data_IF_959269921750
#
_entry.id   IF_959269921750
#
_cell.length_a   1.000
_cell.length_b   1.000
_cell.length_c   1.000
_cell.angle_alpha   90.00
_cell.angle_beta   90.00
_cell.angle_gamma   90.00
#
_symmetry.space_group_name_H-M   'P 1'
#
loop_
_entity.id
_entity.type
_entity.pdbx_description
1 polymer ?
#
# COMPACT_ATOMS: atom_id res chain seq x y z
N UNK A 1 15.87 -8.97 13.15
CA UNK A 1 14.09 -9.20 14.29
C UNK A 1 13.21 -9.33 13.04
N UNK A 2 12.15 -9.97 12.72
CA UNK A 2 11.08 -10.13 11.83
C UNK A 2 9.98 -9.47 12.24
N UNK A 3 9.61 -9.00 11.15
CA UNK A 3 8.10 -8.02 11.28
C UNK A 3 6.86 -9.14 11.25
N UNK A 4 5.89 -8.76 12.03
CA UNK A 4 4.75 -9.69 12.69
C UNK A 4 4.00 -7.76 12.37
N UNK A 5 3.11 -8.43 10.69
CA UNK A 5 1.78 -7.48 10.71
C UNK A 5 0.67 -7.88 11.19
N UNK A 6 -0.44 -7.12 11.76
CA UNK A 6 -1.47 -7.28 11.61
C UNK A 6 -2.57 -6.25 10.80
N UNK A 7 -3.81 -6.33 10.33
CA UNK A 7 -4.47 -5.58 9.66
C UNK A 7 -5.92 -5.52 10.90
N UNK A 8 -6.64 -4.63 11.28
CA UNK A 8 -7.47 -4.32 12.17
C UNK A 8 -8.52 -3.43 11.45
N UNK A 9 -9.98 -3.77 12.14
CA UNK A 9 -10.71 -2.72 11.83
C UNK A 9 -10.79 -1.97 13.03
N UNK A 10 -11.08 -0.62 12.47
CA UNK A 10 -11.50 0.42 14.33
C UNK A 10 -12.37 -0.67 15.25
N UNK A 11 -13.61 -0.80 14.74
CA UNK A 11 -14.82 -1.09 15.61
C UNK A 11 -14.70 -2.73 16.41
N UNK A 12 -13.51 -3.68 16.18
CA UNK A 12 -13.35 -4.79 16.63
C UNK A 12 -12.33 -4.41 17.60
N UNK A 13 -11.38 -3.75 17.67
CA UNK A 13 -9.94 -3.73 18.67
C UNK A 13 -9.67 -2.61 19.96
N UNK A 14 -9.61 -3.10 20.95
CA UNK A 14 -9.77 -3.18 22.33
C UNK A 14 -8.52 -3.44 22.44
N UNK A 15 -8.10 -2.92 24.11
CA UNK A 15 -6.84 -2.84 24.51
C UNK A 15 -6.33 -4.22 24.97
N UNK A 16 -7.49 -5.00 24.92
CA UNK A 16 -7.52 -6.76 25.54
C UNK A 16 -7.36 -7.42 24.42
N UNK A 17 -7.76 -7.41 23.10
CA UNK A 17 -7.45 -7.61 22.14
C UNK A 17 -5.77 -7.23 21.75
N UNK A 18 -5.80 -6.16 21.79
CA UNK A 18 -4.10 -5.40 21.47
C UNK A 18 -3.27 -6.28 22.21
N UNK A 19 -3.56 -6.55 23.63
CA UNK A 19 -2.11 -7.07 24.65
C UNK A 19 -2.30 -8.64 23.85
N UNK A 20 -3.22 -9.27 24.10
CA UNK A 20 -3.47 -10.77 23.18
C UNK A 20 -2.29 -11.16 21.78
N UNK A 21 -2.66 -10.41 20.95
CA UNK A 21 -1.48 -9.61 19.28
C UNK A 21 -0.33 -9.74 20.13
N UNK A 22 -0.14 -8.71 20.67
CA UNK A 22 1.72 -8.63 21.63
C UNK A 22 2.17 -10.06 22.18
N UNK A 23 1.17 -10.47 22.65
CA UNK A 23 1.44 -12.00 23.63
C UNK A 23 2.24 -12.95 22.58
N UNK A 24 1.32 -13.29 21.50
CA UNK A 24 1.14 -13.51 20.22
C UNK A 24 2.56 -13.46 19.19
N UNK A 25 3.16 -12.09 19.42
CA UNK A 25 4.38 -11.68 19.06
C UNK A 25 4.07 -10.82 17.66
N UNK A 26 2.80 -10.17 17.78
CA UNK A 26 2.63 -9.00 16.79
C UNK A 26 3.39 -7.80 17.38
N UNK A 27 4.16 -7.44 16.05
CA UNK A 27 5.01 -6.05 16.31
C UNK A 27 4.59 -4.51 15.52
N UNK A 28 3.73 -4.68 14.32
CA UNK A 28 2.90 -3.89 13.70
C UNK A 28 1.66 -4.18 13.52
N UNK A 29 1.17 -2.96 13.69
CA UNK A 29 -0.70 -2.80 13.31
C UNK A 29 -1.09 -1.77 12.19
N UNK A 30 -1.70 -2.31 11.12
CA UNK A 30 -2.27 -1.66 10.31
C UNK A 30 -3.99 -1.65 10.73
N UNK A 31 -4.24 0.17 10.65
CA UNK A 31 -5.53 0.62 11.21
C UNK A 31 -6.23 1.04 10.00
N UNK A 32 -7.56 0.39 9.35
CA UNK A 32 -8.25 0.70 8.89
C UNK A 32 -9.33 1.89 8.79
N UNK A 33 -8.38 3.26 9.04
CA UNK A 33 -9.27 4.70 9.35
C UNK A 33 -9.88 5.48 8.08
N UNK A 34 -9.51 4.68 7.00
CA UNK A 34 -10.58 5.33 5.62
C UNK A 34 -10.18 7.25 5.68
N UNK A 35 -11.34 7.48 6.92
CA UNK A 35 -11.38 9.11 6.63
C UNK A 35 -12.35 9.14 7.98
N UNK A 36 -11.92 10.31 8.99
CA UNK A 36 -12.63 11.03 9.67
C UNK A 36 -13.84 11.58 9.47
N UNK A 37 -14.31 11.69 8.37
CA UNK A 37 -15.50 12.25 7.98
C UNK A 37 -16.40 11.14 8.15
N UNK A 38 -17.89 11.46 8.55
CA UNK A 38 -18.71 10.51 8.46
C UNK A 38 -19.41 10.50 7.53
N UNK A 39 -19.66 11.27 6.67
CA UNK A 39 -20.11 11.27 5.21
C UNK A 39 -18.91 10.32 4.41
N UNK A 40 -17.83 10.62 4.37
CA UNK A 40 -17.14 9.76 3.50
C UNK A 40 -17.27 8.08 4.62
N UNK A 41 -17.24 8.27 5.39
CA UNK A 41 -17.48 6.51 5.72
C UNK A 41 -18.27 5.89 5.54
N UNK A 42 -19.30 6.73 5.60
CA UNK A 42 -21.18 6.59 4.56
C UNK A 42 -20.73 5.52 2.97
N UNK A 43 -20.06 6.85 2.79
CA UNK A 43 -19.70 6.77 1.26
C UNK A 43 -18.87 4.98 1.10
N UNK A 44 -17.96 5.06 1.32
CA UNK A 44 -16.74 4.33 1.48
C UNK A 44 -17.42 3.06 2.70
N UNK A 45 -18.58 2.85 2.72
CA UNK A 45 -19.53 1.34 2.79
C UNK A 45 -18.59 1.18 4.20
N UNK A 46 -18.44 2.45 5.26
CA UNK A 46 -17.40 1.26 6.31
C UNK A 46 -18.66 1.77 7.91
N UNK A 47 -18.35 0.62 8.71
CA UNK A 47 -19.14 0.70 9.82
C UNK A 47 -18.86 1.06 11.33
N UNK A 48 -17.38 1.37 11.05
CA UNK A 48 -16.90 2.28 12.45
C UNK A 48 -17.31 3.91 11.87
N UNK A 49 -17.18 4.69 12.91
CA UNK A 49 -17.26 6.23 13.58
C UNK A 49 -15.77 6.40 13.55
N UNK A 50 -15.58 7.23 13.60
CA UNK A 50 -14.43 8.77 13.91
C UNK A 50 -13.54 8.18 15.20
N UNK A 51 -14.34 8.33 16.29
CA UNK A 51 -14.12 7.45 17.53
C UNK A 51 -13.52 6.32 17.85
N UNK A 52 -14.49 5.39 16.95
CA UNK A 52 -14.08 4.32 16.60
C UNK A 52 -12.18 4.28 16.19
N UNK A 53 -12.01 4.69 15.40
CA UNK A 53 -10.48 5.03 14.87
C UNK A 53 -9.31 5.56 16.20
N UNK A 54 -9.80 6.71 16.66
CA UNK A 54 -9.19 7.25 17.75
C UNK A 54 -8.73 6.30 18.47
N UNK A 55 -10.13 5.53 18.90
CA UNK A 55 -10.09 4.86 20.48
C UNK A 55 -9.09 3.64 20.38
N UNK A 56 -8.94 3.15 18.84
CA UNK A 56 -8.70 1.79 18.44
C UNK A 56 -7.44 1.93 18.41
N UNK A 57 -6.68 3.28 18.17
CA UNK A 57 -5.34 3.79 17.92
C UNK A 57 -4.65 3.74 19.67
N UNK A 58 -5.63 4.70 20.45
CA UNK A 58 -5.29 5.15 21.99
C UNK A 58 -5.15 3.49 22.54
N UNK A 59 -5.53 2.49 22.40
CA UNK A 59 -5.77 1.08 22.63
C UNK A 59 -4.79 0.35 22.19
N UNK A 60 -4.08 0.06 21.21
CA UNK A 60 -3.15 -0.56 20.48
C UNK A 60 -1.89 0.38 21.09
N UNK A 61 -1.58 1.48 21.25
CA UNK A 61 -0.66 2.74 22.37
C UNK A 61 -0.45 2.28 23.62
N UNK A 62 -1.87 2.22 24.25
CA UNK A 62 -1.83 1.75 25.66
C UNK A 62 -1.11 0.13 26.11
N UNK A 63 -1.59 -0.38 25.36
CA UNK A 63 -1.13 -1.81 25.19
C UNK A 63 0.08 -2.29 24.63
N UNK A 64 0.90 -1.29 24.24
CA UNK A 64 2.29 -1.38 24.05
C UNK A 64 3.04 -1.17 22.41
N UNK A 65 1.58 -1.39 21.36
CA UNK A 65 2.29 -1.20 19.94
C UNK A 65 3.53 -0.50 19.85
N UNK A 66 4.52 -0.59 19.47
CA UNK A 66 5.38 0.55 18.82
C UNK A 66 5.50 1.28 17.24
N UNK A 67 4.67 0.19 16.44
CA UNK A 67 5.13 0.51 15.05
C UNK A 67 3.53 0.49 14.59
N UNK A 68 2.41 1.75 14.80
CA UNK A 68 0.88 1.36 14.46
C UNK A 68 1.11 2.31 12.89
N UNK A 69 0.20 1.66 11.68
CA UNK A 69 -0.40 2.79 10.47
C UNK A 69 -1.22 2.87 10.74
N UNK A 70 -2.08 4.10 9.92
CA UNK A 70 -3.27 4.45 9.74
C UNK A 70 -3.47 4.26 8.28
N UNK A 71 -4.43 3.58 7.48
CA UNK A 71 -4.94 3.53 6.03
C UNK A 71 -6.05 4.55 5.78
N UNK A 72 -5.45 5.34 5.12
CA UNK A 72 -6.41 6.57 4.47
C UNK A 72 -7.07 6.13 3.06
N UNK A 73 -7.96 6.69 2.80
CA UNK A 73 -8.52 6.79 1.01
C UNK A 73 -8.76 7.68 1.12
N UNK A 74 -8.45 8.67 -0.13
CA UNK A 74 -8.61 9.91 -0.34
C UNK A 74 -9.18 9.80 -2.01
N UNK A 75 -10.15 11.22 -2.41
CA UNK A 75 -10.85 11.05 -3.41
C UNK A 75 -11.72 10.18 -3.14
N UNK A 76 -12.61 10.17 -2.60
CA UNK A 76 -13.91 9.53 -2.46
C UNK A 76 -14.91 10.91 -2.48
N UNK A 77 -16.50 10.31 -3.29
CA UNK A 77 -17.38 11.40 -3.53
C UNK A 77 -17.32 12.40 -2.70
N UNK A 78 -17.27 13.96 -3.50
CA UNK A 78 -17.57 14.96 -2.73
C UNK A 78 -16.33 15.08 -1.61
N UNK A 79 -15.69 14.44 -1.13
CA UNK A 79 -14.23 14.71 -0.76
C UNK A 79 -13.84 16.47 -1.26
N UNK A 80 -13.49 17.25 0.11
CA UNK A 80 -13.12 18.86 -0.66
C UNK A 80 -11.34 18.66 0.12
N UNK A 81 -10.27 19.36 -0.81
CA UNK A 81 -8.93 19.50 -0.23
C UNK A 81 -9.12 20.34 1.42
N UNK A 82 -10.43 20.66 1.77
CA UNK A 82 -10.31 21.20 3.14
C UNK A 82 -10.59 19.94 3.81
N UNK A 83 -11.77 19.01 3.40
CA UNK A 83 -11.71 17.77 4.25
C UNK A 83 -10.81 16.64 4.38
N UNK A 84 -9.96 16.99 3.48
CA UNK A 84 -9.00 15.95 3.11
C UNK A 84 -7.73 16.52 4.31
N UNK A 85 -7.31 17.67 4.22
CA UNK A 85 -6.34 18.42 5.02
C UNK A 85 -7.28 18.22 6.55
N UNK A 86 -8.42 18.33 7.00
CA UNK A 86 -8.89 18.16 8.71
C UNK A 86 -8.93 16.83 8.28
N UNK A 87 -8.90 15.53 8.03
CA UNK A 87 -8.68 14.17 7.96
C UNK A 87 -6.62 14.22 8.41
N UNK A 88 -5.65 14.79 7.86
CA UNK A 88 -4.46 14.46 7.58
C UNK A 88 -4.14 15.27 9.53
N UNK A 89 -4.76 16.75 9.26
CA UNK A 89 -4.36 17.21 10.50
C UNK A 89 -4.98 16.35 11.88
N UNK A 90 -6.02 16.17 11.90
CA UNK A 90 -6.87 15.14 12.83
C UNK A 90 -5.58 13.74 13.19
N UNK A 91 -5.73 12.80 12.34
CA UNK A 91 -4.73 11.62 12.71
C UNK A 91 -3.22 12.45 12.84
N UNK A 92 -2.44 13.33 12.59
CA UNK A 92 -1.09 13.65 12.97
C UNK A 92 -1.52 14.18 14.08
N UNK A 93 -2.47 15.10 15.20
CA UNK A 93 -2.75 15.44 16.40
C UNK A 93 -3.48 14.16 17.67
N UNK A 94 -3.69 12.74 16.58
CA UNK A 94 -3.79 11.80 17.54
C UNK A 94 -2.90 11.19 18.38
N UNK A 95 -2.90 11.43 20.30
CA UNK A 95 -2.36 11.33 20.87
C UNK A 95 -1.96 10.01 20.95
N UNK A 96 -1.07 9.27 21.25
CA UNK A 96 -0.80 7.80 21.61
C UNK A 96 -0.82 7.27 23.04
N UNK A 97 -1.90 7.66 24.04
CA UNK A 97 -1.91 7.94 25.46
C UNK A 97 -1.50 8.91 25.74
N UNK A 98 -1.46 9.29 27.39
CA UNK A 98 -1.48 10.60 28.04
C UNK A 98 0.04 11.63 27.42
N UNK A 99 0.90 10.89 27.00
CA UNK A 99 2.30 11.24 26.23
C UNK A 99 2.96 10.61 25.08
N UNK A 100 1.55 9.76 24.32
CA UNK A 100 2.78 9.17 23.32
C UNK A 100 2.27 9.39 21.96
N UNK A 101 3.26 8.85 21.44
CA UNK A 101 3.30 9.46 19.85
C UNK A 101 2.76 9.37 19.09
N UNK A 102 2.00 10.35 17.92
CA UNK A 102 0.87 9.63 17.15
C UNK A 102 1.17 8.62 16.16
N UNK A 103 0.28 8.25 14.87
CA UNK A 103 0.68 7.64 14.09
C UNK A 103 2.42 7.33 13.64
N UNK A 104 2.88 5.72 13.45
CA UNK A 104 4.26 6.49 13.03
C UNK A 104 4.44 5.79 11.35
N UNK A 105 3.02 5.46 10.74
CA UNK A 105 2.99 4.78 9.55
C UNK A 105 1.62 5.58 9.08
N UNK A 106 1.64 5.96 7.43
CA UNK A 106 0.54 6.41 6.98
C UNK A 106 0.66 5.94 5.83
N UNK A 107 -0.60 5.05 5.18
CA UNK A 107 -1.04 4.66 4.06
C UNK A 107 -2.00 5.33 3.35
N UNK A 108 -1.89 6.09 2.20
CA UNK A 108 -2.62 7.26 1.34
C UNK A 108 -3.23 5.84 0.12
N UNK A 109 -4.19 5.70 -0.02
CA UNK A 109 -4.74 5.38 -1.04
C UNK A 109 -5.69 6.41 -1.81
N UNK A 110 -5.37 6.85 -3.44
CA UNK A 110 -6.60 7.21 -4.26
C UNK A 110 -7.90 6.14 -4.37
N UNK A 111 -9.22 6.33 -3.85
CA UNK A 111 -10.23 5.93 -4.53
C UNK A 111 -10.20 5.06 -5.79
N UNK A 112 -10.02 3.84 -5.99
CA UNK A 112 -10.11 3.15 -7.21
C UNK A 112 -11.49 2.79 -7.09
N UNK A 113 -12.52 2.78 -8.29
CA UNK A 113 -13.83 2.68 -8.49
C UNK A 113 -13.49 1.24 -9.12
N UNK A 114 -13.97 0.02 -8.54
CA UNK A 114 -14.08 -1.16 -9.06
C UNK A 114 -15.19 -1.36 -10.03
N UNK A 115 -14.89 -1.63 -11.15
CA UNK A 115 -16.40 -2.23 -11.99
C UNK A 115 -16.89 -3.69 -11.44
N UNK A 116 -18.46 -3.14 -11.68
CA UNK A 116 -19.11 -4.41 -10.44
C UNK A 116 -19.44 -4.09 -9.40
N UNK A 117 -19.27 -2.99 -8.72
CA UNK A 117 -19.38 -2.83 -7.53
C UNK A 117 -20.62 -1.46 -7.19
N UNK A 118 -21.41 -1.68 -6.30
CA UNK A 118 -22.63 -0.55 -6.06
C UNK A 118 -21.95 0.95 -6.18
N UNK A 119 -20.58 1.29 -5.94
CA UNK A 119 -20.49 2.27 -6.39
C UNK A 119 -19.82 2.99 -7.76
N UNK A 120 -19.34 1.44 -8.41
CA UNK A 120 -19.42 2.04 -9.98
C UNK A 120 -20.21 2.22 -10.45
N UNK A 121 -21.63 1.44 -10.12
CA UNK A 121 -23.21 2.04 -10.21
C UNK A 121 -23.21 3.04 -10.17
N UNK A 122 -23.25 3.74 -8.71
CA UNK A 122 -23.97 5.07 -8.53
C UNK A 122 -23.15 6.27 -9.54
N UNK A 123 -21.70 5.88 -9.52
CA UNK A 123 -21.40 6.93 -10.33
C UNK A 123 -21.57 6.33 -11.75
N UNK A 124 -21.71 5.70 -12.71
CA UNK A 124 -22.44 5.83 -13.75
C UNK A 124 -23.76 5.97 -14.07
N UNK A 125 -24.37 6.24 -12.85
CA UNK A 125 -26.38 6.87 -12.85
C UNK A 125 -25.54 7.87 -12.13
N UNK A 126 -24.64 8.98 -12.20
CA UNK A 126 -24.72 10.35 -11.58
C UNK A 126 -24.74 10.66 -10.52
N UNK A 127 -25.18 9.85 -9.37
CA UNK A 127 -25.43 10.08 -8.28
C UNK A 127 -24.42 10.57 -7.04
N UNK A 128 -23.37 9.89 -7.59
CA UNK A 128 -21.89 10.46 -7.03
C UNK A 128 -20.81 10.42 -8.10
N UNK A 129 -20.39 11.80 -7.66
CA UNK A 129 -19.09 12.24 -8.88
C UNK A 129 -17.94 12.09 -8.36
N UNK A 130 -16.45 11.14 -8.62
CA UNK A 130 -15.20 11.23 -8.30
C UNK A 130 -14.32 12.62 -8.69
N UNK A 131 -13.33 12.82 -7.74
CA UNK A 131 -12.63 13.87 -8.82
C UNK A 131 -11.66 13.34 -10.05
N UNK A 132 -11.74 14.11 -10.60
CA UNK A 132 -10.98 13.31 -11.90
C UNK A 132 -9.61 13.46 -11.62
N UNK A 133 -8.72 13.31 -12.58
CA UNK A 133 -6.68 13.30 -12.43
C UNK A 133 -5.86 14.37 -11.54
N UNK A 134 -6.61 15.74 -11.75
CA UNK A 134 -6.03 16.91 -11.48
C UNK A 134 -6.61 17.07 -10.04
N UNK A 135 -8.04 16.67 -9.54
CA UNK A 135 -8.11 16.90 -8.29
C UNK A 135 -7.93 15.91 -7.61
N UNK A 136 -7.72 14.68 -7.81
CA UNK A 136 -6.55 13.44 -7.42
C UNK A 136 -5.68 13.90 -6.98
N UNK A 137 -4.87 14.16 -7.82
CA UNK A 137 -3.07 14.66 -7.45
C UNK A 137 -2.95 16.29 -6.69
N UNK A 138 -3.99 16.82 -7.20
CA UNK A 138 -3.88 18.03 -5.66
C UNK A 138 -4.23 17.36 -4.45
N UNK A 139 -5.25 16.42 -4.34
CA UNK A 139 -5.12 15.84 -3.05
C UNK A 139 -4.16 15.02 -2.36
N UNK A 140 -2.85 14.52 -3.75
CA UNK A 140 -2.09 13.93 -3.58
C UNK A 140 -0.78 14.75 -3.10
N UNK A 141 -0.11 15.83 -3.64
CA UNK A 141 0.56 16.71 -3.28
C UNK A 141 0.65 17.20 -1.97
N UNK A 142 -0.75 17.73 -1.56
CA UNK A 142 -1.50 17.90 -0.12
C UNK A 142 -0.90 17.52 0.59
N UNK A 143 -0.87 15.84 0.55
CA UNK A 143 -0.33 14.66 1.51
C UNK A 143 0.81 14.85 1.65
N UNK A 144 1.70 14.66 0.37
CA UNK A 144 3.01 14.75 0.07
C UNK A 144 3.76 16.27 1.16
N UNK A 145 3.15 17.12 0.94
CA UNK A 145 3.48 18.78 1.34
C UNK A 145 3.26 18.09 3.27
N UNK A 146 2.29 18.01 3.29
CA UNK A 146 1.97 17.94 4.83
C UNK A 146 2.82 16.57 5.31
N UNK A 147 2.42 15.89 5.31
CA UNK A 147 2.88 14.98 5.69
C UNK A 147 5.15 14.88 5.54
N UNK A 148 5.96 15.07 5.08
CA UNK A 148 6.61 15.73 4.90
C UNK A 148 6.66 16.92 6.03
N UNK A 149 6.29 18.17 6.07
CA UNK A 149 6.52 19.02 7.13
C UNK A 149 6.20 18.35 8.09
N UNK A 150 5.50 17.67 8.87
CA UNK A 150 5.65 16.79 10.22
C UNK A 150 6.75 15.89 10.05
N UNK A 151 7.60 15.72 9.25
CA UNK A 151 8.82 15.09 9.14
C UNK A 151 8.54 13.54 8.72
N UNK A 152 8.14 12.93 8.30
CA UNK A 152 7.03 11.53 7.79
C UNK A 152 8.11 11.50 6.17
N UNK A 153 8.54 10.18 5.91
CA UNK A 153 9.31 10.43 5.44
C UNK A 153 8.79 8.69 4.03
N UNK A 154 8.62 9.79 2.86
CA UNK A 154 7.95 9.40 1.74
C UNK A 154 8.55 8.42 1.20
N UNK A 155 8.43 6.81 1.13
CA UNK A 155 9.29 6.11 0.90
C UNK A 155 8.93 5.06 0.06
N UNK A 156 7.73 4.82 -0.38
CA UNK A 156 6.86 4.37 -1.25
C UNK A 156 5.80 5.04 -1.73
N UNK A 157 5.07 4.96 -3.03
CA UNK A 157 4.01 5.91 -3.65
C UNK A 157 3.02 5.57 -2.90
N UNK A 158 2.62 5.03 -1.83
CA UNK A 158 1.68 5.20 -1.22
C UNK A 158 1.23 4.96 0.10
N UNK A 159 3.01 5.50 0.82
CA UNK A 159 3.20 4.82 2.06
C UNK A 159 4.33 6.24 2.69
N UNK A 160 4.24 6.49 3.47
CA UNK A 160 5.32 7.32 4.49
C UNK A 160 5.74 6.40 6.02
N UNK A 161 6.91 7.13 6.42
CA UNK A 161 7.10 6.49 7.76
C UNK A 161 7.68 7.33 8.48
N UNK A 162 7.61 7.58 9.60
CA UNK A 162 8.60 8.31 10.46
C UNK A 162 9.70 8.32 10.31
N UNK A 163 10.54 7.41 10.56
CA UNK A 163 12.06 6.97 10.54
C UNK A 163 11.70 5.13 9.48
N UNK A 164 12.74 4.70 9.09
CA UNK A 164 13.77 3.65 8.24
C UNK A 164 12.96 2.38 9.14
N UNK A 165 12.89 2.42 10.64
CA UNK A 165 12.24 1.45 11.20
C UNK A 165 11.22 0.86 11.38
N UNK A 166 10.02 2.16 10.87
CA UNK A 166 9.05 2.24 10.74
C UNK A 166 8.22 2.03 9.32
N UNK A 167 9.23 1.98 8.42
CA UNK A 167 8.14 1.57 7.10
C UNK A 167 7.90 -0.10 7.02
N UNK A 168 7.03 -0.13 6.31
CA UNK A 168 6.45 -1.91 6.31
C UNK A 168 7.50 -2.52 5.42
N UNK A 169 8.14 -3.72 5.85
CA UNK A 169 8.99 -4.53 5.54
C UNK A 169 7.55 -5.62 4.71
N UNK A 170 7.18 -6.15 5.10
CA UNK A 170 5.41 -6.38 4.68
C UNK A 170 5.61 -6.27 3.37
N UNK A 171 4.74 -4.47 2.80
CA UNK A 171 4.69 -4.13 1.78
C UNK A 171 5.94 -4.07 1.20
N UNK A 172 7.06 -3.83 1.36
CA UNK A 172 8.52 -3.80 0.65
C UNK A 172 9.00 -4.97 0.10
N UNK A 173 8.22 -6.01 0.85
CA UNK A 173 9.27 -7.34 0.01
C UNK A 173 7.97 -7.37 -1.43
N UNK A 174 7.05 -6.45 -1.54
CA UNK A 174 5.96 -7.13 -2.50
C UNK A 174 6.96 -5.97 -3.88
N UNK A 175 7.71 -4.49 -3.28
CA UNK A 175 8.27 -3.72 -4.58
C UNK A 175 9.20 -4.12 -4.64
N UNK A 176 9.28 -4.97 -3.97
CA UNK A 176 11.41 -5.47 -4.33
C UNK A 176 11.01 -6.66 -5.49
N UNK A 177 9.86 -7.08 -5.66
CA UNK A 177 9.24 -8.76 -6.37
C UNK A 177 10.14 -9.65 -5.45
N UNK A 178 9.97 -9.85 -4.24
CA UNK A 178 10.35 -10.77 -3.65
C UNK A 178 9.62 -11.54 -3.49
N UNK A 179 10.36 -13.40 -2.92
CA UNK A 179 8.89 -14.15 -2.73
C UNK A 179 8.32 -14.09 -1.37
N UNK A 180 7.41 -14.63 -1.31
CA UNK A 180 6.29 -14.96 -0.36
C UNK A 180 5.56 -16.19 -0.71
N UNK A 181 4.98 -16.37 0.64
CA UNK A 181 3.95 -17.71 0.40
C UNK A 181 2.65 -17.13 1.21
N UNK A 182 1.89 -17.31 -0.04
CA UNK A 182 0.12 -17.02 0.30
C UNK A 182 -0.52 -17.88 0.95
N UNK A 183 -1.07 -18.07 2.27
CA UNK A 183 -1.39 -19.30 2.79
C UNK A 183 -2.98 -18.12 3.25
N UNK A 184 -4.34 -19.44 3.21
CA UNK A 184 -5.27 -19.44 3.21
C UNK A 184 -6.31 -19.20 2.20
N UNK A 185 -7.48 -18.45 2.20
CA UNK A 185 -8.15 -18.79 1.15
C UNK A 185 -8.33 -17.43 0.19
N UNK A 186 -8.51 -17.59 -0.69
CA UNK A 186 -8.01 -16.34 -2.27
C UNK A 186 -6.68 -15.85 -1.76
N UNK A 187 -5.92 -16.31 -1.35
CA UNK A 187 -4.49 -16.03 -1.13
C UNK A 187 -3.28 -15.98 -2.01
N UNK A 188 -2.63 -15.13 -2.66
CA UNK A 188 -1.64 -14.98 -3.62
C UNK A 188 -0.06 -15.58 -3.43
N UNK A 189 0.48 -16.51 -3.47
CA UNK A 189 1.73 -16.02 -3.40
C UNK A 189 3.04 -16.22 -4.40
N UNK A 190 3.69 -16.01 -4.46
CA UNK A 190 5.01 -15.82 -5.48
C UNK A 190 6.59 -16.35 -5.07
N UNK A 191 6.60 -17.80 -5.34
CA UNK A 191 7.70 -18.69 -5.18
C UNK A 191 8.54 -18.87 -6.04
N UNK A 192 10.04 -18.70 -6.15
CA UNK A 192 11.14 -19.36 -6.89
C UNK A 192 10.57 -19.02 -8.80
N UNK A 193 9.65 -18.18 -8.81
CA UNK A 193 9.36 -17.82 -10.04
C UNK A 193 7.90 -18.53 -10.38
N UNK A 194 7.35 -19.58 -9.67
CA UNK A 194 5.90 -20.13 -9.41
C UNK A 194 5.02 -19.02 -8.96
N UNK A 195 3.82 -18.68 -9.25
CA UNK A 195 2.83 -17.86 -8.95
C UNK A 195 1.52 -18.70 -8.68
N UNK A 196 1.48 -19.13 -7.24
CA UNK A 196 0.13 -19.69 -7.08
C UNK A 196 -1.19 -18.36 -6.49
N UNK A 197 -2.32 -19.15 -6.94
CA UNK A 197 -3.53 -18.40 -6.34
C UNK A 197 -4.00 -20.32 -5.39
N UNK A 198 -4.66 -19.71 -4.33
CA UNK A 198 -5.48 -20.74 -3.35
C UNK A 198 -6.82 -20.29 -3.94
N UNK A 199 -7.47 -21.71 -3.43
CA UNK A 199 -9.15 -21.46 -3.74
C UNK A 199 -9.84 -20.39 -2.98
N UNK A 200 -10.14 -19.39 -4.24
CA UNK A 200 -10.77 -18.04 -3.62
C UNK A 200 -11.88 -18.15 -2.33
N UNK A 201 -12.97 -19.16 -2.66
CA UNK A 201 -13.96 -19.51 -1.83
C UNK A 201 -13.52 -20.33 -0.58
N UNK A 202 -13.56 -19.93 0.77
CA UNK A 202 -13.58 -20.16 1.70
C UNK A 202 -13.78 -21.95 1.65
N UNK A 203 -15.27 -21.92 1.54
CA UNK A 203 -15.60 -23.07 1.80
C UNK A 203 -14.93 -24.64 0.39
N UNK A 204 -14.04 -24.16 -0.71
CA UNK A 204 -13.68 -24.58 -1.68
C UNK A 204 -11.87 -24.99 -0.64
N UNK A 205 -11.54 -23.97 -0.38
CA UNK A 205 -10.30 -23.88 0.38
C UNK A 205 -9.97 -25.39 1.78
N UNK A 206 -10.95 -24.96 2.24
CA UNK A 206 -11.75 -25.55 3.47
C UNK A 206 -11.37 -27.15 3.45
N UNK A 207 -12.31 -27.46 2.34
CA UNK A 207 -12.79 -28.74 1.74
C UNK A 207 -11.34 -29.75 1.16
N UNK A 208 -10.48 -28.59 0.72
CA UNK A 208 -9.17 -29.10 -0.02
C UNK A 208 -8.25 -29.86 0.89
N UNK A 209 -7.66 -28.49 2.07
CA UNK A 209 -7.40 -28.87 3.04
C UNK A 209 -7.70 -30.12 4.07
N UNK A 210 -8.93 -30.19 4.53
CA UNK A 210 -9.38 -31.37 4.89
C UNK A 210 -9.73 -32.63 4.68
N UNK A 211 -9.24 -32.38 3.42
CA UNK A 211 -9.59 -33.87 2.15
C UNK A 211 -7.98 -34.54 2.02
N UNK A 212 -6.92 -33.37 2.24
CA UNK A 212 -5.86 -33.50 2.30
C UNK A 212 -4.96 -33.35 0.74
N UNK A 213 -6.08 -32.66 0.11
CA UNK A 213 -5.49 -32.21 -1.70
C UNK A 213 -4.77 -30.82 -1.28
N UNK A 214 -4.46 -30.43 -2.04
CA UNK A 214 -3.40 -28.87 -2.27
C UNK A 214 -4.46 -28.05 -2.69
N UNK A 215 -4.64 -27.16 -1.88
CA UNK A 215 -5.97 -26.03 -2.07
C UNK A 215 -5.55 -24.66 -3.23
N UNK A 216 -4.62 -25.35 -4.11
CA UNK A 216 -4.17 -24.61 -4.97
C UNK A 216 -5.14 -24.35 -6.31
N UNK A 217 -5.69 -23.50 -6.63
CA UNK A 217 -6.83 -23.02 -7.68
C UNK A 217 -5.96 -22.84 -8.95
N UNK A 218 -4.79 -21.92 -8.82
CA UNK A 218 -4.22 -21.61 -10.13
C UNK A 218 -2.52 -21.86 -10.20
N UNK A 219 -1.88 -22.39 -10.60
CA UNK A 219 -0.09 -22.23 -10.80
C UNK A 219 -0.28 -21.74 -12.31
N UNK A 220 0.92 -20.27 -12.02
CA UNK A 220 1.36 -19.98 -13.52
C UNK A 220 2.74 -20.10 -13.12
N UNK A 221 3.76 -20.20 -14.26
CA UNK A 221 4.71 -20.35 -14.71
C UNK A 221 5.10 -18.38 -14.83
N UNK A 222 6.40 -17.87 -13.87
CA UNK A 222 6.41 -16.63 -15.16
C UNK A 222 7.22 -16.69 -15.98
N UNK A 223 7.21 -16.07 -17.24
CA UNK A 223 8.13 -16.50 -18.13
C UNK A 223 9.57 -15.12 -17.72
N UNK A 224 10.72 -14.80 -18.13
CA UNK A 224 11.34 -14.27 -18.25
C UNK A 224 11.31 -12.71 -18.36
N UNK A 225 10.66 -12.54 -19.44
CA UNK A 225 10.14 -11.41 -19.62
C UNK A 225 9.08 -10.54 -18.71
N UNK A 226 8.51 -11.29 -18.24
CA UNK A 226 7.36 -10.88 -17.35
C UNK A 226 7.97 -10.62 -16.00
N UNK A 227 8.98 -11.44 -15.96
CA UNK A 227 9.75 -11.26 -14.07
C UNK A 227 10.18 -9.82 -13.94
N UNK A 228 11.12 -9.76 -15.55
CA UNK A 228 11.52 -8.04 -15.94
C UNK A 228 10.61 -6.79 -15.34
N UNK A 229 9.51 -7.32 -16.25
CA UNK A 229 8.87 -5.91 -16.61
C UNK A 229 8.08 -5.65 -14.78
N UNK A 230 7.89 -7.08 -14.38
CA UNK A 230 7.30 -7.03 -12.87
C UNK A 230 7.96 -6.19 -11.95
N UNK A 231 9.30 -6.64 -11.80
CA UNK A 231 10.28 -5.75 -11.57
C UNK A 231 10.60 -4.29 -11.31
N UNK A 232 10.54 -4.02 -12.90
CA UNK A 232 10.22 -2.33 -13.04
C UNK A 232 8.81 -1.63 -11.86
N UNK A 233 8.02 -2.65 -12.77
CA UNK A 233 6.25 -1.97 -12.29
C UNK A 233 6.81 -1.57 -10.70
N UNK A 234 6.62 -2.73 -10.13
CA UNK A 234 7.55 -2.92 -8.56
C UNK A 234 7.82 -2.23 -8.28
N UNK A 235 9.45 -1.99 -8.45
CA UNK A 235 10.47 -1.31 -8.33
C UNK A 235 10.20 0.62 -8.25
N UNK A 236 9.69 0.19 -9.49
CA UNK A 236 9.83 1.79 -9.12
C UNK A 236 9.03 2.53 -8.43
N UNK A 237 7.93 1.79 -7.79
CA UNK A 237 6.59 2.21 -6.26
C UNK A 237 7.76 2.70 -5.29
N UNK A 238 9.04 2.39 -5.24
CA UNK A 238 10.27 2.98 -3.90
C UNK A 238 10.91 4.12 -4.10
N UNK A 239 10.21 5.06 -3.82
CA UNK A 239 10.69 6.40 -3.98
C UNK A 239 12.28 6.82 -3.63
N UNK A 240 12.70 6.05 -2.60
CA UNK A 240 13.79 6.29 -1.87
C UNK A 240 15.36 5.41 -2.90
N UNK A 241 14.83 4.25 -2.96
CA UNK A 241 15.82 3.36 -3.71
C UNK A 241 15.39 2.54 -5.08
N UNK A 242 14.31 2.83 -5.68
CA UNK A 242 13.41 2.77 -6.98
C UNK A 242 14.59 1.07 -7.59
N UNK A 243 14.63 0.72 -8.54
CA UNK A 243 15.34 -0.23 -9.35
C UNK A 243 16.95 0.04 -8.99
N UNK A 244 16.68 -1.14 -7.84
CA UNK A 244 18.71 -1.49 -8.15
C UNK A 244 19.17 -2.10 -9.01
N UNK A 245 20.25 -1.51 -9.83
CA UNK A 245 20.30 -2.42 -11.28
C UNK A 245 21.57 -3.81 -10.72
N UNK A 246 21.92 -3.59 -9.55
CA UNK A 246 22.50 -4.90 -9.45
C UNK A 246 21.93 -5.85 -9.27
N UNK A 247 20.75 -5.72 -8.07
CA UNK A 247 19.98 -6.79 -7.38
C UNK A 247 18.57 -6.73 -9.06
N UNK A 248 18.54 -6.53 -10.28
CA UNK A 248 18.11 -6.80 -11.10
C UNK A 248 18.83 -7.76 -12.04
N UNK A 249 20.46 -7.13 -11.70
CA UNK A 249 21.31 -8.34 -12.45
C UNK A 249 21.60 -9.53 -12.10
N UNK A 250 21.42 -9.42 -10.22
CA UNK A 250 21.73 -11.00 -9.93
C UNK A 250 20.17 -11.39 -10.16
N UNK A 251 18.85 -11.19 -10.05
CA UNK A 251 17.45 -11.87 -10.36
C UNK A 251 17.46 -12.32 -11.28
N UNK A 252 17.73 -11.58 -12.72
CA UNK A 252 17.63 -11.77 -13.99
C UNK A 252 18.83 -12.76 -14.93
N UNK A 253 19.55 -12.15 -14.61
CA UNK A 253 21.18 -12.81 -15.23
C UNK A 253 21.29 -11.78 -16.44
N UNK A 254 20.49 -10.45 -16.22
CA UNK A 254 20.48 -9.10 -17.86
C UNK A 254 21.04 -8.25 -16.95
N UNK A 255 21.93 -7.11 -17.40
CA UNK A 255 21.97 -6.23 -17.02
C UNK A 255 21.01 -5.29 -17.40
N UNK A 256 20.30 -4.29 -16.08
CA UNK A 256 19.11 -3.01 -16.42
C UNK A 256 19.38 -2.41 -17.79
N UNK A 257 20.39 -1.59 -18.00
CA UNK A 257 20.87 -1.09 -19.16
C UNK A 257 20.61 -2.03 -20.16
N UNK A 258 21.66 -3.05 -20.35
CA UNK A 258 21.11 -4.24 -21.95
C UNK A 258 19.65 -4.43 -21.52
N UNK A 259 18.78 -4.12 -20.59
CA UNK A 259 17.10 -4.89 -20.79
C UNK A 259 16.41 -4.04 -21.08
N UNK A 260 16.96 -2.03 -20.60
CA UNK A 260 15.41 -1.34 -20.59
C UNK A 260 16.46 -0.20 -20.93
N UNK A 261 17.83 0.08 -21.53
CA UNK A 261 18.29 1.44 -21.88
C UNK A 261 17.37 2.29 -22.22
N UNK A 262 16.89 2.21 -23.48
CA UNK A 262 15.97 2.99 -24.60
C UNK A 262 15.09 3.39 -23.89
N UNK A 263 14.74 2.68 -23.27
CA UNK A 263 13.49 3.33 -22.53
C UNK A 263 13.88 4.23 -20.85
N UNK A 264 14.95 3.94 -20.21
CA UNK A 264 15.18 4.50 -19.88
C UNK A 264 16.08 5.53 -19.97
N UNK A 265 16.65 5.51 -21.07
CA UNK A 265 17.30 7.09 -21.58
C UNK A 265 15.76 8.23 -21.72
N UNK A 266 14.53 7.55 -22.74
CA UNK A 266 13.63 8.24 -22.75
C UNK A 266 12.63 8.90 -21.76
N UNK A 267 12.91 7.94 -21.11
CA UNK A 267 11.83 8.96 -19.71
C UNK A 267 12.82 9.26 -18.60
N UNK A 268 13.87 9.41 -18.95
CA UNK A 268 15.58 10.56 -18.20
C UNK A 268 15.15 11.43 -18.89
N UNK A 269 15.20 11.56 -19.86
CA UNK A 269 14.85 12.64 -21.53
C UNK A 269 13.34 13.58 -21.01
N UNK A 270 12.40 12.89 -20.52
CA UNK A 270 11.41 13.22 -20.28
C UNK A 270 11.11 13.45 -18.82
N UNK A 271 12.22 13.53 -17.33
CA UNK A 271 12.13 14.12 -16.01
C UNK A 271 11.32 13.41 -15.65
N UNK A 272 10.92 12.19 -16.39
CA UNK A 272 10.19 10.78 -15.14
C UNK A 272 10.70 10.29 -14.14
N UNK A 273 12.14 9.70 -14.62
CA UNK A 273 12.77 8.92 -14.34
C UNK A 273 14.40 9.70 -14.16
N UNK A 274 15.10 9.14 -12.51
CA UNK A 274 16.64 9.97 -12.55
C UNK A 274 17.29 8.73 -11.89
N UNK A 275 18.85 8.99 -12.58
CA UNK A 275 19.48 7.74 -12.02
C UNK A 275 20.17 8.50 -10.93
N UNK A 276 20.10 6.62 -10.06
CA UNK A 276 20.98 6.67 -8.50
C UNK A 276 22.15 6.08 -8.64
N UNK A 277 22.98 6.56 -7.66
CA UNK A 277 24.09 5.89 -7.37
C UNK A 277 24.16 4.58 -7.87
N UNK A 278 22.88 3.93 -7.61
CA UNK A 278 23.18 2.05 -8.04
C UNK A 278 21.97 1.57 -8.69
N UNK A 279 21.45 2.71 -9.87
CA UNK A 279 20.07 1.71 -9.97
C UNK A 279 19.33 3.55 -10.82
N UNK A 280 18.28 3.17 -10.75
CA UNK A 280 16.82 4.36 -10.85
C UNK A 280 15.98 4.41 -10.80
N UNK A 281 15.24 5.52 -10.05
CA UNK A 281 14.09 5.94 -9.74
C UNK A 281 12.94 7.14 -10.04
N UNK A 282 11.72 6.96 -9.82
CA UNK A 282 10.51 7.61 -10.05
C UNK A 282 11.45 9.41 -9.47
N UNK A 283 11.25 10.79 -10.50
CA UNK A 283 11.06 11.77 -10.07
C UNK A 283 9.99 12.34 -9.10
N UNK A 284 9.90 13.57 -8.82
CA UNK A 284 8.38 13.65 -8.60
C UNK A 284 7.27 14.16 -9.28
N UNK A 285 8.11 14.28 -10.52
CA UNK A 285 7.08 14.30 -11.66
C UNK A 285 6.62 12.83 -12.33
N UNK A 286 7.83 12.01 -12.59
CA UNK A 286 7.15 10.65 -12.90
C UNK A 286 6.34 9.96 -11.52
N UNK A 287 6.62 10.86 -10.27
CA UNK A 287 5.54 10.11 -9.28
C UNK A 287 3.90 10.32 -9.98
N UNK A 288 3.70 11.24 -10.45
CA UNK A 288 2.45 11.81 -10.53
C UNK A 288 1.89 10.89 -11.70
N UNK A 289 2.57 10.57 -12.76
CA UNK A 289 2.39 10.03 -14.00
C UNK A 289 2.54 8.28 -13.25
N UNK A 290 3.04 7.48 -12.20
CA UNK A 290 3.80 6.65 -12.11
C UNK A 290 3.23 5.43 -13.10
N UNK A 291 1.63 5.37 -13.27
CA UNK A 291 1.02 4.02 -14.03
C UNK A 291 2.06 4.31 -16.01
N UNK A 292 2.16 5.61 -15.99
CA UNK A 292 2.00 5.42 -17.38
C UNK A 292 3.93 5.18 -17.56
N UNK A 293 4.47 5.50 -16.71
CA UNK A 293 6.05 5.24 -16.37
C UNK A 293 6.31 4.16 -16.49
N UNK A 294 6.00 3.11 -15.49
CA UNK A 294 5.99 1.97 -15.60
C UNK A 294 5.60 0.73 -17.02
N UNK A 295 4.27 1.26 -17.67
CA UNK A 295 3.53 0.83 -18.75
C UNK A 295 4.58 0.85 -19.76
N UNK A 296 5.54 1.84 -19.74
CA UNK A 296 6.41 1.63 -20.89
C UNK A 296 7.21 0.69 -20.63
N UNK A 297 7.91 0.41 -19.69
CA UNK A 297 8.82 -1.34 -19.37
C UNK A 297 7.96 -2.40 -19.50
N UNK A 298 6.91 -2.37 -19.32
CA UNK A 298 5.63 -3.50 -19.44
C UNK A 298 5.66 -3.67 -21.44
N UNK A 299 5.36 -2.61 -22.03
CA UNK A 299 5.25 -2.77 -23.33
C UNK A 299 6.58 -2.80 -24.32
N UNK A 300 7.97 -2.99 -23.50
CA UNK A 300 9.20 -2.78 -24.29
C UNK A 300 9.36 -4.20 -24.35
#
# INVERSE_FOLDING_TARGET
DVEITMEANPNSFDVARAAGYLDAGVNRLSLGVQTQHRRGLRVLGRQHEAGDAAGAFAAARRAGFANINVDLIFGWPGQTQSVWRDDLETLLGWPGGADGPGPDHFSLYSLIVEPGTPMAEAVTRGVFSVPDDDASADLYEAAIDRLAGAGFVHYEVANWARDARHASRHNTIYWRNGDFAGIGAGAFGTLRGERIMQHLRPIAFIEAVERGLPPVSNVEAIDAKTAMSETMLLGLRLLRTGVDAGAFGRRHAVDLTAAYGDVIELAIDRKLIERTPGGIRLTHHGLMLSNDVTAEFVRS
#
